data_IF_596827102892
#
_entry.id   IF_596827102892
#
_cell.length_a   1.000
_cell.length_b   1.000
_cell.length_c   1.000
_cell.angle_alpha   90.00
_cell.angle_beta   90.00
_cell.angle_gamma   90.00
#
_symmetry.space_group_name_H-M   'P 1'
#
loop_
_entity.id
_entity.type
_entity.pdbx_description
1 polymer ?
#
# COMPACT_ATOMS: atom_id res chain seq x y z
N UNK A 1 -13.12 9.69 -33.97
CA UNK A 1 -13.94 9.59 -32.44
C UNK A 1 -13.40 7.90 -32.35
N UNK A 2 -12.54 7.75 -31.16
CA UNK A 2 -11.95 7.05 -30.85
C UNK A 2 -13.42 6.45 -30.10
N UNK A 3 -13.56 5.29 -30.15
CA UNK A 3 -14.63 4.61 -29.44
C UNK A 3 -14.33 4.11 -28.01
N UNK A 4 -14.65 4.93 -26.84
CA UNK A 4 -14.35 4.73 -25.67
C UNK A 4 -14.05 2.78 -25.42
N UNK A 5 -13.23 2.50 -24.74
CA UNK A 5 -13.22 0.79 -24.82
C UNK A 5 -14.33 0.24 -23.56
N UNK A 6 -14.60 -0.84 -24.57
CA UNK A 6 -15.76 -1.15 -23.28
C UNK A 6 -15.57 -1.26 -21.63
N UNK A 7 -16.01 -0.97 -20.60
CA UNK A 7 -15.86 -0.60 -19.33
C UNK A 7 -15.01 -1.99 -18.47
N UNK A 8 -14.44 -3.00 -19.44
CA UNK A 8 -14.25 -4.47 -18.91
C UNK A 8 -12.78 -4.84 -18.77
N UNK A 9 -11.65 -4.02 -18.82
CA UNK A 9 -10.55 -4.01 -19.20
C UNK A 9 -9.90 -3.62 -17.95
N UNK A 10 -10.83 -2.51 -17.40
CA UNK A 10 -9.66 -1.75 -16.41
C UNK A 10 -10.17 -2.18 -15.27
N UNK A 11 -11.59 -2.49 -14.53
CA UNK A 11 -12.24 -3.34 -13.95
C UNK A 11 -11.55 -4.40 -13.68
N UNK A 12 -10.53 -5.04 -15.08
CA UNK A 12 -9.77 -6.46 -14.97
C UNK A 12 -8.55 -6.92 -14.12
N UNK A 13 -7.52 -5.26 -13.45
CA UNK A 13 -6.31 -5.21 -12.16
C UNK A 13 -6.73 -4.71 -11.25
N UNK A 14 -7.32 -3.62 -11.43
CA UNK A 14 -8.10 -3.91 -9.80
C UNK A 14 -8.87 -4.88 -9.64
N UNK A 15 -9.61 -5.00 -10.26
CA UNK A 15 -10.67 -6.18 -10.29
C UNK A 15 -10.36 -7.41 -10.22
N UNK A 16 -8.58 -8.33 -11.09
CA UNK A 16 -8.43 -8.78 -10.29
C UNK A 16 -8.01 -9.06 -9.02
N UNK A 17 -8.19 -8.20 -8.37
CA UNK A 17 -7.77 -7.80 -6.64
C UNK A 17 -9.11 -7.27 -6.43
N UNK A 18 -10.21 -7.01 -6.86
CA UNK A 18 -11.30 -6.37 -6.52
C UNK A 18 -12.34 -6.65 -7.23
N UNK A 19 -12.44 -6.91 -8.18
CA UNK A 19 -13.87 -7.82 -8.81
C UNK A 19 -13.22 -8.64 -10.24
N UNK A 20 -13.93 -10.24 -10.20
CA UNK A 20 -14.68 -10.39 -11.41
C UNK A 20 -16.12 -10.02 -11.40
N UNK A 21 -16.32 -9.49 -12.69
CA UNK A 21 -18.23 -9.61 -12.80
C UNK A 21 -18.99 -10.74 -12.51
N UNK A 22 -18.22 -11.63 -12.72
CA UNK A 22 -18.23 -13.56 -12.98
C UNK A 22 -17.94 -14.45 -11.84
N UNK A 23 -17.69 -13.91 -10.92
CA UNK A 23 -17.41 -14.73 -9.80
C UNK A 23 -17.97 -14.23 -8.49
N UNK A 24 -18.80 -14.77 -8.22
CA UNK A 24 -19.82 -14.58 -7.19
C UNK A 24 -18.73 -14.94 -5.74
N UNK A 25 -17.37 -14.70 -5.58
CA UNK A 25 -16.61 -15.25 -4.28
C UNK A 25 -15.93 -13.65 -4.00
N UNK A 26 -15.61 -12.42 -4.99
CA UNK A 26 -15.40 -11.39 -4.02
C UNK A 26 -16.75 -10.33 -3.75
N UNK A 27 -17.34 -10.70 -3.26
CA UNK A 27 -17.79 -9.28 -2.50
C UNK A 27 -17.43 -7.83 -2.07
N UNK A 28 -16.62 -7.57 -2.36
CA UNK A 28 -16.20 -6.12 -2.57
C UNK A 28 -17.57 -5.34 -2.83
N UNK A 29 -18.11 -4.90 -1.74
CA UNK A 29 -18.78 -3.65 -2.19
C UNK A 29 -18.56 -2.69 -3.02
N UNK A 30 -18.75 -2.46 -3.69
CA UNK A 30 -18.30 -1.12 -4.87
C UNK A 30 -19.36 -0.26 -4.33
N UNK A 31 -18.92 0.83 -3.88
CA UNK A 31 -19.23 1.98 -3.79
C UNK A 31 -20.20 2.57 -5.04
N UNK A 32 -21.18 3.32 -4.68
CA UNK A 32 -21.53 3.99 -6.45
C UNK A 32 -20.37 5.25 -6.46
N UNK A 33 -20.54 4.65 -8.35
CA UNK A 33 -19.29 6.27 -8.47
C UNK A 33 -19.89 7.40 -7.68
N UNK A 34 -18.51 7.78 -7.51
CA UNK A 34 -18.23 9.41 -6.97
C UNK A 34 -18.60 10.39 -7.63
N UNK A 35 -19.33 11.06 -7.26
CA UNK A 35 -19.88 12.69 -7.61
C UNK A 35 -19.27 13.90 -7.69
N UNK A 36 -18.51 13.65 -5.85
CA UNK A 36 -17.46 14.84 -5.54
C UNK A 36 -16.09 14.02 -5.60
N UNK A 37 -15.51 14.77 -5.04
CA UNK A 37 -13.63 14.44 -4.21
C UNK A 37 -13.63 13.68 -3.49
N UNK A 38 -14.16 13.88 -2.66
CA UNK A 38 -14.75 13.19 -1.25
C UNK A 38 -16.30 12.54 -1.25
N UNK A 39 -16.54 11.27 -0.31
CA UNK A 39 -17.77 10.40 -0.35
C UNK A 39 -17.64 9.74 1.05
N UNK A 40 -18.31 10.32 2.20
CA UNK A 40 -18.23 9.65 3.46
C UNK A 40 -19.53 8.28 3.29
N UNK A 41 -18.80 7.23 4.29
CA UNK A 41 -19.21 5.83 4.22
C UNK A 41 -19.27 6.01 6.30
N UNK A 42 -20.83 5.92 6.48
CA UNK A 42 -21.08 5.71 7.66
C UNK A 42 -20.66 4.26 8.17
N UNK A 43 -19.88 4.24 9.49
CA UNK A 43 -19.83 3.18 9.69
C UNK A 43 -20.38 2.70 11.67
N UNK A 44 -20.50 1.50 12.08
CA UNK A 44 -21.06 1.30 12.98
C UNK A 44 -20.06 0.99 14.24
N UNK A 45 -19.86 1.52 14.96
CA UNK A 45 -18.78 1.67 16.08
C UNK A 45 -19.37 0.94 17.27
N UNK A 46 -20.30 0.98 17.38
CA UNK A 46 -21.16 0.73 18.86
C UNK A 46 -21.49 -0.43 18.62
N UNK A 47 -21.21 -1.56 19.40
CA UNK A 47 -22.27 -3.00 19.68
C UNK A 47 -23.39 -2.70 20.37
N UNK A 48 -24.19 -3.54 19.77
CA UNK A 48 -26.07 -3.39 20.36
C UNK A 48 -25.39 -5.05 21.45
N UNK A 49 -25.95 -4.65 23.19
CA UNK A 49 -25.08 -5.95 23.79
C UNK A 49 -27.41 -5.94 24.01
N UNK A 50 -27.60 -7.37 24.12
CA UNK A 50 -29.00 -8.16 24.67
C UNK A 50 -28.73 -9.05 25.81
N UNK A 51 -29.92 -8.53 26.54
CA UNK A 51 -29.82 -9.24 28.15
C UNK A 51 -31.06 -10.33 28.18
N UNK A 52 -31.24 -11.36 28.92
CA UNK A 52 -32.47 -11.67 29.37
C UNK A 52 -32.71 -10.86 30.89
N UNK A 53 -34.76 -11.06 30.66
CA UNK A 53 -35.18 -10.23 31.43
C UNK A 53 -35.69 -11.24 32.34
N UNK A 54 -35.17 -11.24 33.12
CA UNK A 54 -36.06 -11.89 34.85
C UNK A 54 -37.62 -11.88 34.98
N UNK A 55 -38.48 -12.35 34.64
CA UNK A 55 -39.96 -12.01 34.78
C UNK A 55 -40.90 -11.30 34.41
N UNK A 56 -41.76 -11.17 34.47
CA UNK A 56 -43.39 -11.00 33.79
C UNK A 56 -43.28 -8.97 33.60
N UNK A 57 -42.55 -8.37 34.26
CA UNK A 57 -42.33 -6.93 34.52
C UNK A 57 -40.30 -6.68 34.75
N UNK A 58 -40.00 -7.57 34.16
CA UNK A 58 -38.48 -6.86 33.99
C UNK A 58 -38.04 -5.97 33.03
N UNK A 59 -37.35 -5.21 33.30
CA UNK A 59 -36.77 -4.01 32.68
C UNK A 59 -35.87 -4.29 31.16
N UNK A 60 -36.15 -3.98 30.08
CA UNK A 60 -35.61 -4.46 29.16
C UNK A 60 -34.33 -3.72 28.72
N UNK A 61 -33.02 -3.99 28.44
CA UNK A 61 -31.39 -2.84 28.26
C UNK A 61 -31.87 -2.34 27.22
N UNK A 62 -31.74 -0.89 27.32
CA UNK A 62 -31.21 -0.31 26.46
C UNK A 62 -29.99 -0.13 26.06
N UNK A 63 -29.98 -0.50 24.55
CA UNK A 63 -28.35 -0.08 23.78
C UNK A 63 -28.07 1.20 23.31
N UNK A 64 -26.99 1.84 23.15
CA UNK A 64 -26.89 2.79 22.15
C UNK A 64 -25.89 2.59 21.01
N UNK A 65 -26.69 2.98 20.37
CA UNK A 65 -25.59 3.26 18.41
C UNK A 65 -24.89 3.57 18.54
N UNK A 66 -23.40 3.93 18.26
CA UNK A 66 -21.99 4.84 17.93
C UNK A 66 -21.78 4.20 16.36
N UNK A 67 -22.02 5.71 15.93
CA UNK A 67 -21.75 5.53 13.98
C UNK A 67 -20.68 6.85 14.24
N UNK A 68 -19.36 6.79 13.08
CA UNK A 68 -18.06 7.01 12.42
C UNK A 68 -18.46 7.10 11.50
N UNK A 69 -17.90 7.87 10.67
CA UNK A 69 -17.75 8.50 9.45
C UNK A 69 -16.24 8.12 8.44
N UNK A 70 -15.98 7.08 7.76
CA UNK A 70 -15.36 6.79 7.07
C UNK A 70 -14.85 7.80 5.55
N UNK A 71 -14.04 8.91 5.64
CA UNK A 71 -13.78 9.00 4.25
C UNK A 71 -13.30 8.28 2.76
N UNK A 72 -13.61 8.41 1.97
CA UNK A 72 -13.22 7.96 0.75
C UNK A 72 -13.04 9.50 -0.09
N UNK A 73 -11.52 9.70 -0.29
CA UNK A 73 -11.05 10.69 -1.07
C UNK A 73 -10.75 10.29 -2.47
N UNK A 74 -11.18 10.72 -3.69
CA UNK A 74 -10.43 10.38 -5.33
C UNK A 74 -9.50 11.16 -5.33
N UNK A 75 -8.60 10.05 -5.67
CA UNK A 75 -6.82 11.26 -5.79
C UNK A 75 -7.05 10.89 -7.25
N UNK A 76 -6.04 11.40 -7.95
CA UNK A 76 -5.83 11.23 -9.52
C UNK A 76 -4.53 10.44 -10.12
N UNK A 77 -4.47 9.58 -10.56
CA UNK A 77 -4.00 9.14 -11.63
C UNK A 77 -3.24 9.52 -13.30
N UNK A 78 -2.38 9.77 -13.18
CA UNK A 78 -2.10 10.39 -14.82
C UNK A 78 -0.84 10.14 -15.68
N UNK A 79 -0.52 9.87 -16.71
CA UNK A 79 0.44 9.61 -17.51
C UNK A 79 0.07 10.15 -18.59
N UNK A 80 0.84 10.79 -19.42
CA UNK A 80 1.97 11.41 -20.51
C UNK A 80 2.48 10.60 -21.65
N UNK A 81 2.22 10.16 -22.45
CA UNK A 81 3.10 9.46 -23.75
C UNK A 81 2.83 9.94 -25.08
N UNK A 82 4.31 10.55 -24.94
CA UNK A 82 4.80 11.10 -26.88
C UNK A 82 4.79 9.81 -27.10
N UNK A 83 4.29 10.41 -28.23
CA UNK A 83 4.68 9.89 -29.62
C UNK A 83 5.02 10.55 -30.96
N UNK A 84 6.79 10.23 -31.52
CA UNK A 84 6.85 10.46 -32.75
C UNK A 84 5.24 10.25 -33.63
N UNK A 85 5.17 11.36 -34.73
CA UNK A 85 4.25 11.76 -35.56
C UNK A 85 5.04 10.82 -36.94
N UNK A 86 6.25 10.29 -37.25
CA UNK A 86 7.06 9.79 -38.05
C UNK A 86 6.68 8.24 -37.74
N UNK A 87 6.23 7.97 -36.53
CA UNK A 87 6.14 6.64 -35.98
C UNK A 87 4.57 6.49 -36.55
N UNK A 88 3.67 7.39 -36.60
CA UNK A 88 2.26 7.32 -36.33
C UNK A 88 1.84 6.90 -38.03
N UNK A 89 2.96 7.93 -38.71
CA UNK A 89 2.78 7.74 -40.35
C UNK A 89 3.26 6.83 -40.82
N UNK A 90 4.28 6.08 -40.56
CA UNK A 90 5.01 4.97 -40.90
C UNK A 90 4.76 3.54 -40.61
N UNK A 91 3.68 3.62 -39.38
CA UNK A 91 3.55 2.32 -38.77
C UNK A 91 2.10 1.67 -40.03
N UNK A 92 2.12 0.56 -40.15
CA UNK A 92 1.51 -0.66 -41.08
C UNK A 92 0.55 -1.03 -40.34
N UNK A 93 0.59 -0.57 -38.24
CA UNK A 93 -0.16 -1.51 -37.68
C UNK A 93 -0.67 -0.72 -36.47
N UNK A 94 -1.82 -1.40 -36.03
CA UNK A 94 -2.07 0.00 -35.16
C UNK A 94 -1.51 0.10 -33.50
N UNK A 95 -0.95 1.04 -33.71
CA UNK A 95 -0.30 1.63 -32.42
C UNK A 95 -1.00 2.10 -31.18
N UNK A 96 -2.11 2.56 -31.46
CA UNK A 96 -2.87 2.63 -30.12
C UNK A 96 -3.36 1.41 -29.72
N UNK A 97 -3.76 0.51 -30.35
CA UNK A 97 -3.75 -1.08 -29.93
C UNK A 97 -2.81 -1.27 -28.71
N UNK A 98 -1.30 -1.13 -29.47
CA UNK A 98 -0.43 -1.44 -28.43
C UNK A 98 -0.09 -0.50 -27.69
N UNK A 99 -0.25 0.86 -27.51
CA UNK A 99 -0.12 1.56 -25.90
C UNK A 99 -1.36 1.88 -25.54
N UNK A 100 -2.67 1.36 -25.37
CA UNK A 100 -3.63 1.41 -24.50
C UNK A 100 -3.34 0.12 -23.55
N UNK A 101 -3.40 -1.25 -24.03
CA UNK A 101 -2.83 -1.89 -22.86
C UNK A 101 -1.78 -1.78 -21.64
N UNK A 102 -0.48 -1.22 -22.37
CA UNK A 102 0.40 -0.82 -21.74
C UNK A 102 0.28 0.52 -20.79
N UNK A 103 -0.47 1.38 -20.95
CA UNK A 103 -1.18 2.53 -20.11
C UNK A 103 -2.00 1.76 -19.44
N UNK A 104 -2.62 0.67 -19.65
CA UNK A 104 -3.73 0.14 -18.41
C UNK A 104 -2.88 -0.94 -17.33
N UNK A 105 -2.07 -1.34 -17.60
CA UNK A 105 -1.34 -2.31 -16.91
C UNK A 105 -0.31 -1.33 -15.75
N UNK A 106 0.34 0.02 -16.41
CA UNK A 106 1.19 1.08 -15.89
C UNK A 106 0.16 1.52 -14.75
N UNK A 107 -1.40 1.93 -15.04
CA UNK A 107 -2.08 2.35 -13.78
C UNK A 107 -2.11 1.34 -12.78
N UNK A 108 -2.85 -0.02 -13.32
CA UNK A 108 -2.62 -0.84 -12.21
C UNK A 108 -1.68 -0.90 -11.74
N UNK A 109 -0.30 -1.47 -12.01
CA UNK A 109 0.56 -1.11 -11.38
C UNK A 109 0.91 -0.68 -9.69
N UNK A 110 1.17 1.22 -10.56
CA UNK A 110 0.52 1.93 -9.22
C UNK A 110 -0.37 2.18 -8.07
N UNK A 111 -1.51 1.60 -8.72
CA UNK A 111 -2.62 2.14 -7.60
C UNK A 111 -2.28 0.26 -6.51
N UNK A 112 -1.83 -0.43 -7.39
CA UNK A 112 -1.81 -2.00 -6.67
C UNK A 112 -0.79 -1.73 -5.57
N UNK A 113 0.37 -0.81 -5.94
CA UNK A 113 1.83 -0.93 -5.08
C UNK A 113 1.38 -0.03 -4.02
N UNK A 114 0.49 1.22 -4.51
CA UNK A 114 -0.33 2.15 -3.01
C UNK A 114 -1.15 1.25 -2.22
N UNK A 115 -1.84 0.95 -2.99
CA UNK A 115 -2.87 -0.66 -2.10
C UNK A 115 -2.11 -1.46 -1.34
N UNK A 116 -1.07 -2.06 -1.69
CA UNK A 116 -0.65 -2.63 -1.18
C UNK A 116 0.68 -2.62 -0.01
N UNK A 117 1.25 -2.03 -0.96
CA UNK A 117 2.54 -1.54 0.51
C UNK A 117 2.66 -0.19 0.96
N UNK A 118 1.55 0.75 0.02
CA UNK A 118 1.54 2.42 0.71
C UNK A 118 2.62 2.92 -0.33
N UNK A 119 3.31 1.92 -1.31
CA UNK A 119 4.07 2.74 -2.01
C UNK A 119 3.77 4.12 -3.03
N UNK A 120 4.66 5.65 -2.81
CA UNK A 120 3.64 6.15 -3.66
C UNK A 120 2.01 6.74 -3.10
N UNK A 121 1.30 6.48 -2.36
CA UNK A 121 0.18 6.81 -2.06
C UNK A 121 0.03 8.27 -1.55
N UNK A 122 -1.16 8.53 -2.12
CA UNK A 122 -1.48 9.67 -1.76
C UNK A 122 -1.89 9.74 -0.04
N UNK A 123 -1.70 11.04 0.53
CA UNK A 123 -1.65 10.97 2.20
C UNK A 123 -3.28 11.19 2.35
N UNK A 124 -3.68 11.31 1.62
CA UNK A 124 -5.69 11.28 2.04
C UNK A 124 -6.04 9.64 1.70
N UNK A 125 -5.34 8.49 1.32
CA UNK A 125 -5.28 7.67 1.57
C UNK A 125 -5.01 6.79 2.24
N UNK A 126 -5.68 5.71 3.15
CA UNK A 126 -5.23 4.59 4.22
C UNK A 126 -3.75 4.69 4.17
N UNK A 127 -3.30 3.65 4.77
CA UNK A 127 -1.50 3.13 5.09
C UNK A 127 -2.29 1.86 4.23
N UNK A 128 -0.62 1.52 3.24
CA UNK A 128 -0.91 -0.10 2.58
C UNK A 128 -1.53 -1.16 3.05
N UNK A 129 -2.08 -2.29 2.92
CA UNK A 129 -2.66 -3.17 3.43
C UNK A 129 -1.79 -4.27 4.22
N UNK A 130 -0.02 -4.11 3.85
CA UNK A 130 1.00 -4.94 4.14
C UNK A 130 1.63 -4.35 5.17
N UNK A 131 1.94 -2.58 5.10
CA UNK A 131 2.52 -2.06 5.90
C UNK A 131 1.80 -1.75 6.83
N UNK A 132 0.30 -1.71 7.23
CA UNK A 132 -1.44 -1.51 7.85
C UNK A 132 -0.90 -3.31 8.65
N UNK A 133 -0.75 -4.32 8.19
CA UNK A 133 -0.82 -5.73 9.17
C UNK A 133 0.81 -5.57 9.31
N UNK A 134 2.01 -4.97 9.18
CA UNK A 134 2.79 -5.23 9.60
C UNK A 134 2.61 -3.85 10.65
N UNK A 135 2.11 -2.81 11.01
CA UNK A 135 2.05 -2.19 12.05
C UNK A 135 0.72 -2.57 13.22
N UNK A 136 -0.20 -3.17 12.75
CA UNK A 136 -0.68 -3.81 13.47
C UNK A 136 -0.17 -5.12 14.23
N UNK A 137 1.16 -5.73 13.74
CA UNK A 137 1.74 -6.92 14.94
C UNK A 137 0.91 -7.89 13.83
N UNK A 138 0.19 -8.27 12.87
CA UNK A 138 -0.36 -9.49 12.41
C UNK A 138 0.29 -9.98 11.19
N UNK A 139 1.81 -10.03 11.28
CA UNK A 139 3.02 -10.72 10.78
C UNK A 139 3.28 -12.06 11.05
N UNK A 140 3.34 -12.79 10.20
CA UNK A 140 4.21 -14.76 10.33
C UNK A 140 5.56 -14.29 9.41
N UNK A 141 6.57 -14.47 10.04
CA UNK A 141 7.70 -15.28 9.16
C UNK A 141 7.84 -16.19 8.58
N UNK A 142 8.12 -16.42 7.90
CA UNK A 142 8.63 -17.44 6.57
C UNK A 142 9.53 -18.75 7.42
N UNK A 143 8.97 -19.95 8.01
CA UNK A 143 9.96 -20.40 9.27
C UNK A 143 10.39 -21.89 8.00
N UNK A 144 9.82 -22.04 6.82
CA UNK A 144 10.14 -23.46 5.72
C UNK A 144 9.17 -23.97 6.34
N UNK A 145 8.41 -24.20 7.16
CA UNK A 145 6.79 -25.45 6.96
C UNK A 145 6.02 -24.42 6.81
N UNK A 146 5.69 -24.24 5.85
CA UNK A 146 4.63 -23.43 4.73
C UNK A 146 2.97 -24.09 5.47
N UNK A 147 3.00 -24.99 5.58
CA UNK A 147 1.61 -25.58 6.46
C UNK A 147 1.81 -24.96 7.91
N UNK A 148 2.53 -25.11 8.28
CA UNK A 148 2.57 -24.39 10.08
C UNK A 148 2.22 -22.69 9.37
N UNK A 149 3.23 -21.96 8.72
CA UNK A 149 3.26 -20.64 8.62
C UNK A 149 1.53 -20.23 7.90
N UNK A 150 0.77 -21.26 7.24
CA UNK A 150 -0.47 -20.49 6.86
C UNK A 150 -0.99 -21.02 7.71
N UNK A 151 -1.57 -21.93 8.44
CA UNK A 151 -2.48 -23.35 9.00
C UNK A 151 -2.49 -23.31 10.46
N UNK A 152 -1.02 -23.21 11.14
CA UNK A 152 -0.51 -23.07 13.09
C UNK A 152 -1.33 -22.26 13.37
N UNK A 153 -1.37 -22.60 14.57
CA UNK A 153 -2.15 -21.41 15.59
C UNK A 153 -1.60 -20.11 15.42
N UNK A 154 -0.31 -19.67 15.14
CA UNK A 154 0.49 -18.69 15.17
C UNK A 154 0.93 -18.24 13.86
N UNK A 155 -0.33 -19.12 12.48
CA UNK A 155 0.11 -19.12 11.18
C UNK A 155 -0.98 -17.65 10.51
N UNK A 156 -0.90 -17.48 9.61
CA UNK A 156 -1.46 -16.40 9.06
C UNK A 156 -2.78 -16.25 9.06
N UNK A 157 -3.42 -17.11 8.67
CA UNK A 157 -4.93 -17.45 9.15
C UNK A 157 -5.65 -17.11 10.59
N UNK A 158 -4.61 -17.53 11.35
CA UNK A 158 -5.37 -17.35 12.72
C UNK A 158 -4.82 -16.05 13.34
N UNK A 159 -4.08 -15.46 12.93
CA UNK A 159 -3.60 -14.11 12.98
C UNK A 159 -4.69 -13.08 12.42
N UNK A 160 -5.68 -13.70 11.76
CA UNK A 160 -7.18 -12.76 11.49
C UNK A 160 -8.11 -13.31 11.86
N UNK A 161 -8.22 -14.44 12.49
CA UNK A 161 -9.51 -15.50 13.11
C UNK A 161 -9.70 -15.18 14.07
N UNK A 162 -8.16 -14.98 15.02
CA UNK A 162 -8.54 -14.65 16.96
C UNK A 162 -9.62 -13.04 16.66
N UNK A 163 -9.16 -12.53 15.54
CA UNK A 163 -10.23 -10.74 16.20
C UNK A 163 -11.67 -11.46 15.74
N UNK A 164 -11.75 -12.55 15.13
CA UNK A 164 -13.16 -12.81 14.90
C UNK A 164 -13.59 -12.34 13.48
N UNK A 165 -13.00 -12.63 12.61
CA UNK A 165 -12.77 -12.21 11.29
C UNK A 165 -12.31 -13.38 9.93
N UNK A 166 -13.34 -14.08 9.40
CA UNK A 166 -13.00 -15.39 8.27
C UNK A 166 -11.91 -14.51 7.34
N UNK A 167 -10.90 -15.10 6.94
CA UNK A 167 -10.30 -15.35 5.66
C UNK A 167 -11.14 -15.47 4.44
N UNK A 168 -11.27 -14.75 3.57
CA UNK A 168 -12.06 -14.81 2.57
C UNK A 168 -11.44 -14.55 1.01
N UNK A 169 -10.03 -14.69 1.02
CA UNK A 169 -8.94 -14.62 0.02
C UNK A 169 -7.57 -14.36 0.16
N UNK A 170 -6.81 -14.33 -0.47
CA UNK A 170 -5.67 -14.66 -0.53
C UNK A 170 -4.50 -13.52 -1.68
N UNK A 171 -3.52 -12.98 -1.69
CA UNK A 171 -2.76 -12.84 -2.63
C UNK A 171 -1.31 -13.02 -2.15
N UNK A 172 -0.77 -13.55 -3.08
CA UNK A 172 0.55 -14.08 -3.16
C UNK A 172 1.53 -13.41 -4.53
N UNK A 173 2.95 -13.36 -3.84
CA UNK A 173 3.95 -13.08 -4.28
C UNK A 173 4.23 -14.67 -5.47
N UNK A 174 4.34 -14.36 -6.79
CA UNK A 174 4.56 -14.97 -8.05
C UNK A 174 6.03 -16.42 -7.17
N UNK A 175 6.71 -16.06 -6.41
CA UNK A 175 7.66 -16.51 -6.24
C UNK A 175 7.40 -17.80 -5.14
N UNK A 176 6.19 -17.04 -4.63
CA UNK A 176 5.61 -18.13 -3.05
C UNK A 176 4.86 -19.39 -3.85
N UNK A 177 4.26 -19.57 -5.04
CA UNK A 177 3.41 -20.02 -5.68
C UNK A 177 4.37 -21.49 -6.27
N UNK A 178 5.88 -21.29 -6.48
CA UNK A 178 6.17 -23.06 -6.65
C UNK A 178 6.70 -23.67 -5.02
N UNK A 179 6.91 -22.82 -3.97
CA UNK A 179 6.74 -23.42 -3.05
C UNK A 179 5.54 -23.65 -2.46
N UNK A 180 4.38 -23.16 -2.80
CA UNK A 180 2.54 -23.89 -2.46
C UNK A 180 2.45 -24.94 -3.09
N UNK A 181 3.08 -25.44 -4.10
CA UNK A 181 2.70 -26.64 -4.99
C UNK A 181 3.48 -27.74 -4.24
N UNK A 182 4.12 -27.96 -3.43
CA UNK A 182 5.12 -28.18 -2.70
C UNK A 182 4.46 -28.59 -1.32
N UNK A 183 4.02 -27.91 -0.52
CA UNK A 183 2.81 -27.76 0.73
C UNK A 183 2.02 -28.97 0.68
N UNK A 184 1.81 -29.56 1.59
CA UNK A 184 0.97 -30.36 1.87
C UNK A 184 0.78 -30.46 3.32
N UNK A 185 -0.56 -30.99 3.81
CA UNK A 185 -1.15 -31.04 4.98
C UNK A 185 -0.35 -32.48 5.72
N UNK A 186 -0.67 -32.95 6.94
CA UNK A 186 -0.16 -33.94 7.94
C UNK A 186 -0.74 -35.67 6.94
N UNK A 187 -2.11 -35.41 6.23
CA UNK A 187 -2.21 -36.87 5.60
C UNK A 187 -1.33 -36.40 3.67
N UNK A 188 -0.37 -35.70 3.62
CA UNK A 188 0.05 -35.72 2.48
C UNK A 188 -1.08 -34.75 1.63
N UNK A 189 -1.58 -34.18 1.53
CA UNK A 189 -3.11 -33.63 0.89
C UNK A 189 -2.82 -32.35 0.23
N UNK A 190 -2.46 -32.07 -0.67
CA UNK A 190 -2.30 -30.34 -1.08
C UNK A 190 -3.00 -29.59 -0.28
N UNK A 191 -2.34 -28.20 0.42
CA UNK A 191 -3.60 -26.82 0.44
C UNK A 191 -3.40 -26.10 -0.64
N UNK A 192 -2.59 -26.26 -1.71
CA UNK A 192 -2.61 -25.14 -2.60
C UNK A 192 -3.07 -26.20 -3.99
N UNK A 193 -4.71 -25.89 -4.59
CA UNK A 193 -5.18 -26.65 -5.26
C UNK A 193 -5.28 -25.65 -7.00
N UNK A 194 -5.04 -26.32 -8.04
CA UNK A 194 -6.08 -25.28 -9.40
C UNK A 194 -7.33 -25.91 -8.98
N UNK A 195 -7.98 -24.57 -9.01
CA UNK A 195 -9.56 -24.94 -9.25
C UNK A 195 -9.91 -24.70 -10.78
N UNK A 196 -10.63 -25.51 -11.27
CA UNK A 196 -11.20 -25.09 -12.82
C UNK A 196 -12.29 -24.18 -12.52
N UNK A 197 -12.18 -22.94 -12.89
CA UNK A 197 -13.82 -22.62 -13.24
C UNK A 197 -14.24 -23.07 -14.74
N UNK A 198 -15.35 -23.28 -14.05
CA UNK A 198 -16.12 -23.45 -15.65
C UNK A 198 -16.70 -22.71 -16.27
N UNK A 199 -16.07 -21.16 -16.28
CA UNK A 199 -16.52 -19.80 -16.40
C UNK A 199 -16.15 -19.63 -18.25
N UNK A 200 -16.55 -19.11 -18.46
CA UNK A 200 -16.14 -19.28 -20.02
C UNK A 200 -14.79 -18.28 -20.85
N UNK A 201 -13.83 -17.91 -19.53
CA UNK A 201 -12.61 -17.50 -19.64
C UNK A 201 -11.50 -18.39 -19.74
N UNK A 202 -11.20 -19.30 -19.95
CA UNK A 202 -10.15 -20.41 -19.72
C UNK A 202 -9.35 -20.07 -18.27
N UNK A 203 -9.14 -19.19 -17.72
CA UNK A 203 -8.59 -18.53 -16.61
C UNK A 203 -7.93 -19.90 -15.46
N UNK A 204 -7.12 -20.23 -15.23
CA UNK A 204 -6.67 -20.75 -14.12
C UNK A 204 -6.92 -19.85 -12.79
N UNK A 205 -8.00 -20.51 -11.68
CA UNK A 205 -8.35 -20.02 -10.35
C UNK A 205 -7.32 -20.91 -9.62
N UNK A 206 -6.81 -20.14 -8.96
CA UNK A 206 -5.78 -20.81 -7.59
C UNK A 206 -6.32 -21.10 -6.44
N UNK A 207 -6.72 -22.03 -5.62
CA UNK A 207 -6.81 -22.01 -4.25
C UNK A 207 -6.01 -22.46 -3.16
N UNK A 208 -5.97 -21.67 -2.10
CA UNK A 208 -5.46 -22.06 -0.50
C UNK A 208 -6.39 -22.35 0.22
N UNK A 209 -6.52 -23.37 0.74
CA UNK A 209 -7.79 -23.56 1.61
C UNK A 209 -8.97 -23.82 1.35
N UNK A 210 -9.89 -23.79 0.23
CA UNK A 210 -10.69 -23.33 0.00
C UNK A 210 -11.37 -22.29 -0.52
N UNK A 211 -10.14 -21.00 -0.16
CA UNK A 211 -10.35 -19.80 -0.54
C UNK A 211 -9.27 -19.33 -1.90
N UNK A 212 -9.75 -18.17 -2.39
CA UNK A 212 -9.23 -17.98 -3.69
C UNK A 212 -7.70 -17.09 -3.84
N UNK A 213 -6.57 -17.61 -4.25
CA UNK A 213 -5.07 -17.11 -3.99
C UNK A 213 -5.00 -16.53 -5.43
N UNK A 214 -4.84 -15.19 -5.55
CA UNK A 214 -4.57 -14.55 -6.59
C UNK A 214 -3.06 -14.40 -6.70
N UNK A 215 -1.82 -13.79 -7.77
CA UNK A 215 -0.82 -13.59 -7.68
C UNK A 215 -0.82 -12.44 -8.99
N UNK A 216 -0.47 -11.46 -8.36
CA UNK A 216 -0.23 -10.28 -9.52
C UNK A 216 1.13 -10.35 -10.13
N UNK A 217 1.19 -10.60 -11.45
CA UNK A 217 2.16 -10.75 -12.37
C UNK A 217 2.72 -9.47 -12.94
N UNK A 218 1.95 -8.26 -12.59
CA UNK A 218 2.52 -6.70 -13.16
C UNK A 218 3.82 -6.43 -12.10
N UNK A 219 3.83 -6.91 -11.03
CA UNK A 219 5.26 -6.79 -10.54
C UNK A 219 4.53 -5.97 -9.30
N UNK A 220 3.42 -5.53 -9.13
CA UNK A 220 2.33 -4.83 -7.94
C UNK A 220 2.75 -5.08 -6.34
N UNK A 221 3.38 -6.57 -6.44
CA UNK A 221 2.94 -7.22 -5.27
C UNK A 221 4.82 -7.48 -5.07
N UNK A 222 5.47 -6.96 -4.03
CA UNK A 222 6.84 -7.29 -3.86
C UNK A 222 6.93 -8.37 -3.21
N UNK A 223 7.29 -9.24 -3.35
CA UNK A 223 7.99 -10.73 -2.69
C UNK A 223 8.78 -10.79 -1.88
N UNK A 224 10.06 -9.23 -1.85
CA UNK A 224 10.83 -8.92 -0.66
C UNK A 224 10.09 -8.65 0.51
N UNK A 225 9.05 -8.09 0.35
CA UNK A 225 8.70 -7.49 1.28
C UNK A 225 7.26 -8.01 2.24
N UNK A 226 6.83 -8.91 1.47
CA UNK A 226 5.91 -9.75 1.52
C UNK A 226 5.52 -11.09 1.05
N UNK A 227 5.44 -12.04 1.52
CA UNK A 227 5.11 -13.22 0.38
C UNK A 227 3.17 -13.73 -0.02
N UNK A 228 2.81 -13.60 1.05
CA UNK A 228 1.42 -13.81 1.27
C UNK A 228 0.86 -12.87 2.26
N UNK A 229 -0.81 -12.31 1.13
CA UNK A 229 -1.64 -11.02 1.90
C UNK A 229 -2.93 -11.97 2.46
N UNK A 230 -3.03 -12.44 3.48
CA UNK A 230 -4.43 -13.16 4.02
C UNK A 230 -5.43 -12.42 4.66
N UNK A 231 -6.60 -12.00 4.53
CA UNK A 231 -7.47 -11.15 5.15
C UNK A 231 -9.17 -11.30 4.36
N UNK A 232 -9.46 -10.50 5.18
CA UNK A 232 -11.38 -9.91 5.13
C UNK A 232 -11.18 -9.18 4.06
N UNK A 233 -11.53 -9.56 2.99
CA UNK A 233 -11.35 -8.52 1.35
C UNK A 233 -13.06 -7.89 1.61
N UNK A 234 -14.38 -8.13 1.95
CA UNK A 234 -15.39 -7.76 2.35
C UNK A 234 -15.43 -6.26 3.29
N UNK A 235 -14.46 -5.82 4.18
CA UNK A 235 -13.98 -4.97 4.30
C UNK A 235 -13.87 -4.08 3.66
N UNK A 236 -13.10 -4.01 2.82
CA UNK A 236 -11.96 -2.72 1.88
C UNK A 236 -13.45 -2.35 0.88
N UNK A 237 -13.09 -1.16 0.78
CA UNK A 237 -13.87 -0.22 -0.31
C UNK A 237 -13.22 0.49 -0.97
N UNK A 238 -13.80 0.71 -1.82
CA UNK A 238 -13.78 1.83 -3.47
C UNK A 238 -14.55 2.51 -4.01
N UNK A 239 -14.17 3.52 -4.73
CA UNK A 239 -15.29 4.07 -5.69
C UNK A 239 -14.46 4.81 -6.77
N UNK A 240 -14.99 4.78 -7.68
CA UNK A 240 -14.41 5.31 -8.94
C UNK A 240 -15.23 6.77 -9.07
N UNK A 241 -14.73 7.51 -9.51
CA UNK A 241 -14.93 8.87 -9.65
C UNK A 241 -14.86 9.18 -10.55
N UNK A 242 -13.83 9.04 -11.50
CA UNK A 242 -13.61 9.34 -13.56
C UNK A 242 -12.91 7.77 -13.79
N UNK A 243 -13.42 7.52 -14.78
CA UNK A 243 -12.67 5.99 -15.27
C UNK A 243 -12.10 6.68 -16.65
N UNK A 244 -10.78 5.80 -16.79
CA UNK A 244 -9.57 6.44 -17.37
C UNK A 244 -10.33 7.18 -18.87
N UNK A 245 -9.91 8.40 -18.90
CA UNK A 245 -10.12 9.38 -19.82
C UNK A 245 -8.87 9.53 -20.58
N UNK A 246 -8.74 9.54 -22.06
CA UNK A 246 -7.64 9.70 -23.09
C UNK A 246 -7.86 11.57 -23.44
N UNK A 247 -6.70 11.59 -23.85
CA UNK A 247 -7.03 13.02 -24.65
C UNK A 247 -5.59 13.38 -25.26
N UNK A 248 -5.71 13.56 -27.13
CA UNK A 248 -4.59 14.01 -27.58
C UNK A 248 -3.87 14.90 -27.42
N UNK A 249 -2.92 15.37 -27.35
CA UNK A 249 -2.60 16.27 -27.36
C UNK A 249 -1.44 16.90 -28.27
N UNK A 250 -1.18 17.94 -28.92
CA UNK A 250 -0.45 18.10 -30.41
C UNK A 250 0.45 19.24 -30.05
N UNK A 251 -0.36 20.59 -28.95
CA UNK A 251 0.33 21.97 -29.08
C UNK A 251 0.85 21.81 -27.97
N UNK A 252 1.77 21.12 -27.21
CA UNK A 252 2.17 21.16 -25.13
C UNK A 252 3.51 20.75 -25.53
N UNK A 253 4.04 21.55 -24.42
CA UNK A 253 5.67 21.27 -24.30
C UNK A 253 5.14 21.04 -22.65
N UNK A 254 6.44 19.33 -22.53
CA UNK A 254 6.08 18.71 -21.92
C UNK A 254 7.66 19.00 -20.75
N UNK A 255 7.47 19.06 -19.56
CA UNK A 255 8.52 19.74 -18.58
C UNK A 255 8.77 18.18 -17.59
N UNK A 256 10.10 17.95 -16.90
CA UNK A 256 10.37 17.61 -15.73
C UNK A 256 9.71 18.22 -14.63
N UNK A 257 9.59 17.56 -13.43
CA UNK A 257 9.24 17.80 -11.98
C UNK A 257 10.10 18.94 -11.47
N UNK A 258 10.93 19.74 -11.92
CA UNK A 258 11.96 21.04 -12.45
C UNK A 258 11.46 21.96 -13.02
N UNK A 259 10.70 21.86 -13.71
CA UNK A 259 10.08 22.80 -14.67
C UNK A 259 10.91 22.69 -16.04
N UNK A 260 12.00 21.88 -16.28
CA UNK A 260 12.91 21.80 -17.48
C UNK A 260 11.84 21.60 -18.45
N UNK A 261 11.48 22.35 -19.48
CA UNK A 261 11.31 21.67 -20.98
C UNK A 261 11.95 20.14 -21.53
N UNK A 262 11.15 18.90 -21.49
CA UNK A 262 11.58 18.05 -21.71
C UNK A 262 11.83 17.43 -23.23
N UNK A 263 10.37 18.18 -23.77
CA UNK A 263 9.89 17.84 -25.39
C UNK A 263 9.22 18.99 -25.53
N UNK A 264 9.28 19.91 -26.99
CA UNK A 264 8.10 20.47 -27.54
C UNK A 264 7.50 19.70 -28.23
N UNK A 265 6.00 19.28 -28.55
CA UNK A 265 5.19 18.57 -29.29
C UNK A 265 5.61 19.37 -30.56
N UNK A 266 5.12 20.28 -31.00
CA UNK A 266 4.89 21.28 -31.89
C UNK A 266 6.48 21.21 -32.86
N UNK A 267 7.40 21.40 -31.87
CA UNK A 267 8.55 21.91 -32.28
C UNK A 267 9.38 20.81 -32.88
N UNK A 268 8.74 19.58 -32.44
CA UNK A 268 9.15 18.30 -32.27
C UNK A 268 8.59 16.99 -32.93
N UNK A 269 7.52 17.19 -34.20
CA UNK A 269 6.90 16.63 -34.80
C UNK A 269 6.36 15.59 -33.79
N UNK A 270 5.60 15.72 -32.50
CA UNK A 270 5.72 14.49 -32.01
C UNK A 270 3.51 14.76 -31.92
N UNK A 271 2.79 14.15 -31.10
CA UNK A 271 2.14 13.99 -30.32
C UNK A 271 1.61 13.51 -28.97
N UNK A 272 1.41 13.48 -28.35
CA UNK A 272 0.94 12.75 -26.71
C UNK A 272 -0.25 12.47 -26.29
N UNK A 273 -0.39 11.44 -25.91
CA UNK A 273 -1.41 10.85 -25.38
C UNK A 273 -1.49 10.84 -23.87
N UNK A 274 -2.60 11.79 -23.35
CA UNK A 274 -2.83 11.55 -22.09
C UNK A 274 -3.90 11.03 -21.39
N UNK A 275 -3.24 10.11 -20.41
CA UNK A 275 -4.30 9.30 -19.52
C UNK A 275 -4.51 9.42 -18.42
N UNK A 276 -5.64 9.81 -17.67
CA UNK A 276 -6.22 9.86 -16.38
C UNK A 276 -7.31 9.09 -15.98
N UNK A 277 -6.95 9.02 -14.40
CA UNK A 277 -7.70 8.11 -13.51
C UNK A 277 -8.12 8.65 -12.40
N UNK A 278 -9.04 9.11 -11.71
CA UNK A 278 -9.73 9.27 -10.96
C UNK A 278 -10.46 8.31 -9.36
N UNK A 279 -10.14 7.54 -8.59
CA UNK A 279 -10.58 6.40 -8.07
C UNK A 279 -9.98 6.99 -6.22
N UNK A 280 -10.77 6.63 -5.52
CA UNK A 280 -10.62 6.25 -3.83
C UNK A 280 -10.76 5.20 -3.24
N UNK A 281 -9.70 4.84 -2.12
CA UNK A 281 -10.36 4.06 -1.55
C UNK A 281 -10.17 3.83 0.29
N UNK A 282 -11.07 3.10 0.74
CA UNK A 282 -10.98 3.06 2.33
C UNK A 282 -11.51 1.60 2.82
N UNK A 283 -10.71 1.26 4.17
CA UNK A 283 -11.01 0.36 5.08
C UNK A 283 -11.64 0.38 5.93
N UNK A 284 -12.64 0.53 6.05
CA UNK A 284 -13.85 0.77 7.42
C UNK A 284 -13.37 -0.32 8.38
N UNK A 285 -13.60 -0.28 9.72
CA UNK A 285 -13.70 -0.63 10.66
C UNK A 285 -14.85 -0.56 10.65
N UNK A 286 -15.95 -1.99 10.87
CA UNK A 286 -17.42 -1.62 11.18
C UNK A 286 -16.84 -2.50 12.89
N UNK A 287 -17.59 -2.28 13.82
CA UNK A 287 -17.83 -3.12 14.79
C UNK A 287 -17.76 -4.90 15.16
N UNK A 288 -17.23 -5.62 15.39
CA UNK A 288 -18.00 -7.29 15.06
C UNK A 288 -17.56 -7.24 17.14
N UNK A 289 -18.54 -8.24 17.18
CA UNK A 289 -18.96 -8.96 18.36
C UNK A 289 -17.68 -9.15 19.61
N UNK A 290 -16.77 -9.70 18.51
CA UNK A 290 -15.32 -10.38 19.53
C UNK A 290 -14.58 -9.87 19.89
N UNK A 291 -14.03 -8.52 18.87
CA UNK A 291 -12.72 -7.53 19.10
C UNK A 291 -13.57 -5.79 19.08
N UNK A 292 -14.55 -6.10 19.31
CA UNK A 292 -14.87 -4.74 18.80
C UNK A 292 -14.40 -3.63 17.40
N UNK A 293 -13.94 -2.84 17.64
CA UNK A 293 -13.00 -2.25 16.39
C UNK A 293 -11.67 -2.19 16.55
N UNK A 294 -11.06 -3.01 17.72
CA UNK A 294 -9.47 -3.06 17.53
C UNK A 294 -9.08 -4.43 17.04
N UNK A 295 -9.00 -4.24 15.92
CA UNK A 295 -8.69 -4.94 15.15
C UNK A 295 -8.12 -4.70 13.48
N UNK A 296 -7.30 -5.55 13.06
CA UNK A 296 -6.41 -5.13 11.47
C UNK A 296 -7.10 -6.35 10.47
N UNK A 297 -7.91 -6.53 9.53
CA UNK A 297 -8.19 -7.56 8.65
C UNK A 297 -8.08 -8.41 7.80
N UNK A 298 -6.13 -7.96 7.95
CA UNK A 298 -4.74 -8.56 7.24
C UNK A 298 -3.93 -8.68 7.70
N UNK A 299 -3.53 -10.06 7.82
CA UNK A 299 -2.58 -10.67 8.73
C UNK A 299 -1.47 -11.02 7.17
N UNK A 300 0.06 -11.00 7.28
CA UNK A 300 1.11 -11.22 6.26
C UNK A 300 2.35 -12.19 6.33
N UNK A 301 2.95 -13.12 5.33
CA UNK A 301 3.75 -13.59 5.46
C UNK A 301 4.99 -13.36 5.04
N UNK A 302 5.94 -12.83 5.84
CA UNK A 302 7.28 -12.35 5.12
C UNK A 302 7.79 -13.60 4.96
N UNK A 303 9.07 -12.71 4.22
CA UNK A 303 10.15 -14.04 3.12
C UNK A 303 11.05 -14.89 4.02
N UNK A 304 11.33 -14.25 5.04
CA UNK A 304 12.71 -14.73 6.16
C UNK A 304 12.34 -14.31 7.65
N UNK A 305 13.09 -14.81 8.61
CA UNK A 305 12.78 -14.54 9.95
C UNK A 305 13.18 -13.13 9.79
N UNK A 306 12.21 -12.33 10.21
CA UNK A 306 12.66 -10.68 10.37
C UNK A 306 13.18 -10.71 11.60
N UNK A 307 14.34 -10.37 11.51
CA UNK A 307 15.09 -9.35 12.57
C UNK A 307 14.63 -8.14 13.37
N UNK A 308 14.16 -7.92 14.20
CA UNK A 308 13.51 -6.91 15.04
C UNK A 308 15.16 -5.28 14.89
N UNK A 309 14.93 -4.96 14.74
CA UNK A 309 15.86 -3.78 14.96
C UNK A 309 15.07 -2.75 15.98
N UNK A 310 15.68 -3.21 16.91
CA UNK A 310 15.63 -3.14 18.63
C UNK A 310 16.12 -1.79 19.12
N UNK A 311 17.62 -1.24 18.40
CA UNK A 311 17.89 0.02 18.65
C UNK A 311 18.49 0.72 17.50
N UNK A 312 18.86 1.77 17.50
CA UNK A 312 19.49 2.94 16.31
C UNK A 312 20.70 3.67 16.71
N UNK A 313 21.57 4.49 15.81
CA UNK A 313 22.27 5.36 16.61
C UNK A 313 21.77 6.53 15.60
N UNK A 314 21.89 7.87 16.56
CA UNK A 314 22.13 9.09 15.81
C UNK A 314 23.18 9.74 15.62
N UNK A 315 23.94 9.81 14.46
CA UNK A 315 25.49 10.58 14.53
C UNK A 315 25.54 11.79 13.61
N UNK A 316 24.66 12.73 13.97
CA UNK A 316 25.08 13.98 13.05
C UNK A 316 25.50 14.92 14.10
N UNK A 317 26.37 15.48 13.18
CA UNK A 317 27.25 16.85 13.52
C UNK A 317 26.45 18.13 14.08
N UNK A 318 26.59 18.71 14.82
CA UNK A 318 25.62 20.37 14.78
C UNK A 318 25.64 21.48 13.61
N UNK A 319 25.60 21.53 13.51
CA UNK A 319 25.51 23.10 11.95
C UNK A 319 26.26 23.55 12.90
N UNK A 320 27.48 24.37 12.43
CA UNK A 320 28.67 25.26 12.76
C UNK A 320 28.33 26.63 11.42
N UNK A 321 28.45 27.71 11.37
CA UNK A 321 28.94 28.17 10.40
C UNK A 321 30.30 28.14 9.68
N UNK A 322 30.23 27.91 8.43
CA UNK A 322 30.96 27.62 7.19
C UNK A 322 30.99 26.47 7.86
N UNK A 323 31.39 25.55 7.92
CA UNK A 323 31.10 24.21 8.49
C UNK A 323 30.36 23.46 7.05
N UNK A 324 31.07 22.78 6.45
CA UNK A 324 30.29 21.69 5.23
C UNK A 324 29.42 20.60 6.28
N UNK A 325 27.98 20.50 5.41
CA UNK A 325 26.86 19.81 6.03
C UNK A 325 27.74 18.23 5.37
N UNK A 326 27.34 17.22 6.78
CA UNK A 326 27.50 16.03 6.96
C UNK A 326 26.83 15.51 5.37
N UNK A 327 27.32 14.80 4.41
CA UNK A 327 26.72 14.18 3.44
C UNK A 327 26.50 12.75 3.61
N UNK A 328 26.81 12.03 4.77
CA UNK A 328 26.49 10.80 4.94
C UNK A 328 25.99 10.37 6.11
N UNK A 329 25.37 9.72 6.44
CA UNK A 329 25.04 8.99 7.99
C UNK A 329 25.39 7.19 8.08
N UNK A 330 26.53 6.92 8.91
CA UNK A 330 26.64 5.58 9.15
C UNK A 330 25.03 5.20 9.24
N UNK A 331 24.62 3.87 8.74
CA UNK A 331 23.94 2.80 9.46
C UNK A 331 24.12 2.30 10.36
N UNK A 332 23.76 1.16 10.33
CA UNK A 332 23.59 0.03 11.71
C UNK A 332 23.68 -1.51 11.39
N UNK A 333 23.34 -2.20 12.46
CA UNK A 333 23.16 -3.98 12.42
C UNK A 333 21.65 -3.39 11.37
N UNK A 334 21.35 -4.41 10.25
CA UNK A 334 20.41 -4.90 9.96
C UNK A 334 19.58 -3.17 9.02
N UNK A 335 20.18 -1.99 8.87
CA UNK A 335 19.31 -0.97 8.53
C UNK A 335 21.05 -0.21 7.81
N UNK A 336 20.46 0.75 6.70
CA UNK A 336 21.44 2.00 6.25
C UNK A 336 20.22 2.97 6.18
N UNK A 337 21.58 3.77 6.27
CA UNK A 337 20.93 5.56 6.79
C UNK A 337 21.41 6.31 5.66
N UNK A 338 20.48 7.49 5.42
CA UNK A 338 20.88 8.69 4.54
C UNK A 338 19.97 9.97 5.42
N UNK A 339 20.96 10.99 5.06
CA UNK A 339 20.56 12.49 5.24
C UNK A 339 20.24 13.28 4.71
N UNK A 340 19.56 14.34 4.62
CA UNK A 340 19.54 15.46 3.90
C UNK A 340 19.36 16.98 5.02
N UNK A 341 19.52 17.65 4.50
CA UNK A 341 19.56 19.04 5.19
C UNK A 341 19.13 20.08 4.41
N UNK A 342 17.74 20.58 5.19
CA UNK A 342 16.93 21.78 4.93
C UNK A 342 17.86 22.82 6.05
N UNK A 343 17.20 23.59 4.95
CA UNK A 343 17.65 24.01 3.67
C UNK A 343 18.80 23.64 3.05
N UNK A 344 18.76 22.81 1.84
CA UNK A 344 19.90 22.57 1.46
C UNK A 344 21.53 23.46 1.34
N UNK A 345 22.32 23.26 1.48
CA UNK A 345 23.71 24.41 1.59
C UNK A 345 25.08 23.98 1.40
N UNK A 346 25.71 23.95 0.45
CA UNK A 346 27.22 23.41 0.34
C UNK A 346 28.13 23.65 1.98
N UNK A 347 27.92 24.74 2.89
CA UNK A 347 28.27 25.71 3.93
C UNK A 347 27.07 26.21 4.83
N UNK A 348 27.38 26.05 6.14
CA UNK A 348 25.77 26.34 6.47
C UNK A 348 26.41 27.99 6.91
N UNK A 349 25.25 28.33 6.55
CA UNK A 349 25.11 30.16 6.86
C UNK A 349 25.52 30.45 8.17
N UNK A 350 25.65 32.01 8.50
CA UNK A 350 25.35 32.43 9.80
C UNK A 350 23.82 32.43 10.35
N UNK A 351 23.40 32.45 11.38
CA UNK A 351 22.07 33.15 12.15
C UNK A 351 21.19 32.30 11.16
N UNK A 352 21.43 30.93 11.18
CA UNK A 352 20.51 29.97 10.23
C UNK A 352 20.22 29.02 11.12
N UNK A 353 18.69 28.26 10.77
CA UNK A 353 18.36 27.17 11.57
C UNK A 353 18.57 26.32 10.77
N UNK A 354 19.07 24.94 10.54
CA UNK A 354 19.24 24.49 9.75
C UNK A 354 18.39 22.41 10.43
N UNK A 355 17.38 21.90 9.91
CA UNK A 355 16.65 20.57 9.82
C UNK A 355 17.64 19.87 9.21
N UNK A 356 18.40 18.53 10.14
CA UNK A 356 18.89 17.27 9.83
C UNK A 356 17.59 16.24 9.18
N UNK A 357 17.26 15.91 8.27
CA UNK A 357 16.47 14.40 7.98
C UNK A 357 17.13 13.44 7.81
N UNK A 358 17.34 12.69 8.67
CA UNK A 358 17.78 11.07 8.47
C UNK A 358 17.20 10.18 8.41
N UNK A 359 17.02 9.52 7.42
CA UNK A 359 15.80 8.26 7.19
C UNK A 359 17.13 7.27 7.32
N UNK A 360 16.41 6.28 7.95
CA UNK A 360 16.89 4.80 8.56
C UNK A 360 15.76 3.77 7.16
N UNK A 361 16.44 2.91 6.95
CA UNK A 361 16.12 2.33 6.13
C UNK A 361 16.18 0.79 6.40
N UNK A 362 15.66 -0.07 6.77
CA UNK A 362 15.48 -1.82 6.63
C UNK A 362 16.49 -2.12 5.76
N UNK A 363 17.21 -3.03 6.14
CA UNK A 363 17.62 -4.17 4.83
C UNK A 363 16.97 -5.45 5.10
N UNK A 364 17.18 -6.60 3.74
CA UNK A 364 16.24 -7.41 3.31
C UNK A 364 16.09 -8.11 4.89
N UNK A 365 15.27 -8.59 5.44
CA UNK A 365 15.25 -10.11 6.57
C UNK A 365 15.38 -8.64 8.05
N UNK A 366 14.95 -7.52 7.51
CA UNK A 366 15.57 -6.93 9.20
C UNK A 366 13.64 -5.37 8.99
N UNK A 367 13.66 -5.54 10.11
CA UNK A 367 12.23 -4.43 10.57
C UNK A 367 12.29 -3.80 11.65
N UNK A 368 11.69 -2.25 11.33
CA UNK A 368 11.63 -1.91 13.03
C UNK A 368 10.47 -2.48 13.58
N UNK A 369 10.12 -2.18 15.04
CA UNK A 369 8.70 -2.88 15.49
C UNK A 369 7.77 -2.27 15.23
N UNK A 370 6.66 -1.85 15.34
CA UNK A 370 5.84 -1.23 15.40
C UNK A 370 5.70 -0.34 16.99
N UNK A 371 6.36 -0.52 17.78
CA UNK A 371 7.13 0.43 18.76
C UNK A 371 8.28 0.82 18.90
N UNK A 372 9.08 1.10 17.56
CA UNK A 372 10.33 1.75 17.51
C UNK A 372 9.69 3.13 17.69
N UNK A 373 10.82 4.08 18.46
CA UNK A 373 10.91 5.25 18.30
C UNK A 373 12.13 6.25 19.09
N UNK A 374 11.75 7.41 19.92
CA UNK A 374 12.89 8.42 20.35
C UNK A 374 13.77 7.36 21.54
N UNK A 375 13.08 6.29 22.19
CA UNK A 375 13.91 5.36 23.14
C UNK A 375 14.52 4.28 22.59
N UNK A 376 14.67 4.00 21.26
CA UNK A 376 15.26 3.14 20.56
C UNK A 376 16.58 3.78 19.87
N UNK A 377 16.68 5.27 20.24
CA UNK A 377 17.88 5.96 19.50
C UNK A 377 18.73 6.65 20.16
N UNK A 378 19.71 6.26 20.29
CA UNK A 378 20.71 6.48 20.81
C UNK A 378 21.79 7.29 20.47
N UNK A 379 21.95 8.81 20.70
CA UNK A 379 22.88 10.03 20.27
C UNK A 379 22.07 11.21 19.48
N UNK A 380 20.95 10.87 19.79
CA UNK A 380 19.48 12.29 19.83
C UNK A 380 20.40 13.39 20.53
N UNK A 381 20.70 14.47 19.69
CA UNK A 381 20.66 16.21 20.18
C UNK A 381 19.79 16.22 21.84
N UNK A 382 20.39 16.84 22.75
CA UNK A 382 19.57 17.57 23.91
C UNK A 382 18.16 18.22 23.36
N UNK A 383 17.59 18.23 23.96
CA UNK A 383 16.29 19.60 23.74
C UNK A 383 16.80 20.95 23.56
N UNK A 384 18.20 21.28 24.46
CA UNK A 384 18.65 22.58 23.97
C UNK A 384 19.27 22.84 22.91
N UNK A 385 19.59 22.22 22.37
CA UNK A 385 20.42 22.15 20.50
C UNK A 385 19.44 22.07 19.44
N UNK A 386 18.61 21.37 19.62
CA UNK A 386 17.46 20.64 18.69
C UNK A 386 16.21 20.38 18.88
N UNK A 387 15.19 20.27 18.33
CA UNK A 387 13.89 19.73 18.20
C UNK A 387 13.58 18.45 17.31
N UNK A 388 13.90 17.73 18.46
CA UNK A 388 13.76 16.15 17.64
C UNK A 388 12.67 14.95 17.62
N UNK A 389 12.14 14.81 16.27
CA UNK A 389 10.51 14.33 15.86
C UNK A 389 11.21 12.67 15.30
N UNK A 390 11.03 12.24 15.96
CA UNK A 390 11.15 10.06 15.46
C UNK A 390 9.72 9.78 14.96
N UNK A 391 9.60 9.57 13.55
CA UNK A 391 8.22 8.91 12.75
C UNK A 391 9.08 7.59 12.26
N UNK A 392 8.20 6.53 12.83
CA UNK A 392 7.83 5.37 12.38
C UNK A 392 6.81 5.37 10.57
N UNK A 393 7.77 5.41 9.74
CA UNK A 393 6.86 5.83 8.29
C UNK A 393 5.94 4.33 8.43
N UNK A 394 6.99 3.23 8.43
CA UNK A 394 6.26 1.62 7.97
C UNK A 394 7.65 0.85 8.96
N UNK A 395 7.57 -0.51 8.51
CA UNK A 395 8.35 -1.79 9.14
C UNK A 395 9.68 -1.58 8.28
N UNK A 396 9.62 -0.29 7.57
CA UNK A 396 10.98 -0.77 6.75
C UNK A 396 11.77 0.52 6.82
N UNK A 397 11.02 1.79 7.44
CA UNK A 397 11.23 2.76 7.26
C UNK A 397 11.01 3.87 8.68
N UNK A 398 12.28 4.29 9.12
CA UNK A 398 11.87 5.21 10.21
C UNK A 398 12.63 6.74 9.67
N UNK A 399 12.02 8.07 10.11
CA UNK A 399 12.47 9.40 9.87
C UNK A 399 12.45 10.00 11.04
N UNK A 400 13.82 10.24 11.47
CA UNK A 400 14.36 11.47 12.03
C UNK A 400 14.19 12.97 11.84
N UNK A 401 14.12 13.30 12.66
CA UNK A 401 13.69 14.87 12.26
C UNK A 401 14.70 15.57 13.13
N UNK A 402 15.71 15.93 12.84
CA UNK A 402 16.07 17.48 13.83
C UNK A 402 16.54 18.68 13.65
N UNK A 403 15.31 19.46 14.56
CA UNK A 403 15.55 20.92 13.85
C UNK A 403 16.60 21.75 14.64
N UNK A 404 17.61 22.03 14.65
CA UNK A 404 18.59 22.45 14.99
C UNK A 404 18.29 24.07 15.55
N UNK A 405 19.24 24.98 16.43
CA UNK A 405 19.02 25.87 16.92
C UNK A 405 19.66 26.37 15.69
N UNK A 406 19.64 28.42 15.41
CA UNK A 406 19.90 28.79 14.40
C UNK A 406 21.63 29.08 15.06
N UNK A 407 22.77 29.13 13.73
CA UNK A 407 23.86 28.79 13.81
C UNK A 407 24.69 30.37 14.20
N UNK A 408 25.61 30.41 15.15
CA UNK A 408 26.38 31.68 15.03
C UNK A 408 26.37 32.66 14.41
N UNK A 409 26.39 33.82 15.10
CA UNK A 409 26.25 35.11 14.58
C UNK A 409 27.77 35.46 12.99
#
# INVERSE_FOLDING_TARGET
RVKSPSKGAWVRIISRILLPEDSSFFMLRTMPNMTAKQQKIPVLTGSVAAGFVNGDVGLKPTSGLTWEKVNIVAEEVAVIVPIPDAVLDDADYDIWGEVQPRIEEAFAKVIDMAVFHGTNKPDTWPEGLVSGAIKAGKVRPMTGDLYQDINGEDGVIALVEEKGLPVDAFIGALQLRAKLRGAVDANRQPIFRLAYSNGAAGKALYELNGSEIDFPMNGSFDGKQALLLAGNWNLMRYAIRQDITYKILTEASLTDDSGKVLLNLAQQDCCAIRAVMRLGWALPKPVNMVSGTDYYPFAVLLPTTVHTIDAATFKVTKPVKAATPQAAHDGGDGYTAGIEWLPAADSFAASTAYTAKVTLTAEEGYMFPATFGAANISGLPKSSEAKVTVERVNGSTVTITAKYTATGA
#
